data_IF_564560659016
#
_entry.id   IF_564560659016
#
_cell.length_a   1.000
_cell.length_b   1.000
_cell.length_c   1.000
_cell.angle_alpha   90.00
_cell.angle_beta   90.00
_cell.angle_gamma   90.00
#
_symmetry.space_group_name_H-M   'P 1'
#
loop_
_entity.id
_entity.type
_entity.pdbx_description
1 polymer ?
#
# COMPACT_ATOMS: atom_id res chain seq x y z
N UNK A 1 -6.67 -68.02 -4.68
CA UNK A 1 -7.09 -67.86 -6.24
C UNK A 1 -8.77 -66.98 -6.17
N UNK A 2 -8.68 -65.68 -7.03
CA UNK A 2 -7.79 -65.20 -8.19
C UNK A 2 -8.39 -64.12 -8.22
N UNK A 3 -7.88 -63.09 -8.49
CA UNK A 3 -8.60 -62.03 -9.76
C UNK A 3 -9.46 -61.18 -9.56
N UNK A 4 -9.73 -59.97 -9.40
CA UNK A 4 -9.31 -58.69 -10.51
C UNK A 4 -10.52 -58.60 -11.13
N UNK A 5 -11.26 -57.06 -11.02
CA UNK A 5 -10.40 -55.80 -11.68
C UNK A 5 -10.88 -54.61 -11.52
N UNK A 6 -11.08 -53.28 -11.28
CA UNK A 6 -11.24 -52.06 -11.28
C UNK A 6 -12.27 -51.33 -11.66
N UNK A 7 -13.27 -50.72 -10.91
CA UNK A 7 -13.42 -48.96 -11.76
C UNK A 7 -13.62 -48.32 -11.45
N UNK A 8 -13.08 -46.89 -11.59
CA UNK A 8 -14.02 -45.34 -11.96
C UNK A 8 -14.50 -44.70 -10.45
N UNK A 9 -13.82 -44.07 -9.46
CA UNK A 9 -14.30 -42.93 -9.04
C UNK A 9 -14.73 -41.69 -9.84
N UNK A 10 -15.42 -40.46 -9.86
CA UNK A 10 -15.73 -39.60 -10.14
C UNK A 10 -16.41 -38.68 -9.15
N UNK A 11 -15.41 -37.81 -8.58
CA UNK A 11 -15.39 -36.90 -7.83
C UNK A 11 -15.72 -34.80 -8.20
N UNK A 12 -17.23 -35.13 -7.50
CA UNK A 12 -17.54 -33.64 -7.77
C UNK A 12 -16.89 -32.61 -6.92
N UNK A 13 -15.98 -31.55 -7.63
CA UNK A 13 -15.36 -30.79 -7.42
C UNK A 13 -16.24 -28.81 -7.26
N UNK A 14 -16.62 -28.98 -5.80
CA UNK A 14 -17.40 -27.65 -5.66
C UNK A 14 -16.63 -26.20 -5.90
N UNK A 15 -16.81 -25.31 -6.72
CA UNK A 15 -16.39 -24.27 -6.99
C UNK A 15 -15.78 -23.23 -5.84
N UNK A 16 -14.92 -23.10 -5.39
CA UNK A 16 -14.47 -21.92 -4.48
C UNK A 16 -14.90 -20.74 -5.34
N UNK A 17 -15.65 -19.49 -4.08
CA UNK A 17 -15.67 -17.70 -5.10
C UNK A 17 -14.20 -17.04 -4.99
N UNK A 18 -13.83 -17.05 -5.82
CA UNK A 18 -12.76 -15.73 -6.04
C UNK A 18 -12.75 -14.37 -5.12
N UNK A 19 -11.17 -14.59 -4.36
CA UNK A 19 -11.60 -13.43 -3.39
C UNK A 19 -11.36 -12.23 -4.20
N UNK A 20 -12.30 -11.29 -3.27
CA UNK A 20 -12.99 -10.00 -4.36
C UNK A 20 -11.80 -8.68 -4.82
N UNK A 21 -12.20 -8.16 -6.06
CA UNK A 21 -11.55 -7.47 -6.97
C UNK A 21 -11.33 -5.66 -5.74
N UNK A 22 -11.46 -5.38 -4.98
CA UNK A 22 -11.30 -4.63 -3.91
C UNK A 22 -9.69 -4.40 -3.98
N UNK A 23 -9.20 -5.11 -4.09
CA UNK A 23 -7.25 -4.82 -3.96
C UNK A 23 -6.90 -3.87 -5.26
N UNK A 24 -7.12 -4.07 -6.31
CA UNK A 24 -7.02 -3.38 -7.63
C UNK A 24 -7.21 -2.27 -7.64
N UNK A 25 -8.10 -1.47 -6.54
CA UNK A 25 -8.45 0.00 -7.15
C UNK A 25 -7.55 0.57 -5.85
N UNK A 26 -6.78 -0.05 -4.69
CA UNK A 26 -5.84 0.29 -3.56
C UNK A 26 -4.61 0.39 -4.22
N UNK A 27 -4.15 -0.42 -4.80
CA UNK A 27 -2.87 -0.51 -5.52
C UNK A 27 -2.40 0.70 -6.85
N UNK A 28 -3.98 0.62 -7.32
CA UNK A 28 -3.59 2.08 -8.65
C UNK A 28 -3.46 3.65 -8.18
N UNK A 29 -4.26 3.74 -6.63
CA UNK A 29 -3.95 5.12 -6.20
C UNK A 29 -2.60 5.05 -5.26
N UNK A 30 -1.81 4.41 -5.15
CA UNK A 30 -0.88 4.08 -4.26
C UNK A 30 0.52 4.42 -5.67
N UNK A 31 0.30 4.45 -7.04
CA UNK A 31 0.82 4.55 -8.09
C UNK A 31 0.86 6.11 -9.51
N UNK A 32 0.05 6.92 -8.62
CA UNK A 32 0.07 8.26 -9.58
C UNK A 32 1.07 8.54 -9.34
N UNK A 33 2.17 8.61 -10.13
CA UNK A 33 3.58 9.77 -9.99
C UNK A 33 2.71 10.87 -10.66
N UNK A 34 2.86 12.15 -10.27
CA UNK A 34 3.11 13.39 -10.92
C UNK A 34 2.83 14.03 -12.22
N UNK A 35 1.78 14.09 -12.08
CA UNK A 35 1.28 15.30 -13.56
C UNK A 35 1.25 16.38 -13.09
N UNK A 36 1.96 17.44 -14.10
CA UNK A 36 2.80 18.92 -13.86
C UNK A 36 1.44 19.54 -13.55
N UNK A 37 0.21 19.20 -13.45
CA UNK A 37 -0.85 20.03 -12.69
C UNK A 37 -1.24 20.19 -11.54
N UNK A 38 -0.36 18.86 -10.80
CA UNK A 38 -0.54 18.79 -9.25
C UNK A 38 -0.16 20.03 -8.93
N UNK A 39 1.20 20.64 -9.39
CA UNK A 39 2.01 21.64 -8.22
C UNK A 39 0.89 22.97 -7.86
N UNK A 40 -0.08 23.44 -9.27
CA UNK A 40 -1.70 24.11 -8.90
C UNK A 40 -2.40 23.83 -8.11
N UNK A 41 -2.91 23.04 -7.57
CA UNK A 41 -4.00 22.02 -6.62
C UNK A 41 -2.72 21.79 -5.54
N UNK A 42 -1.98 21.53 -5.57
CA UNK A 42 -0.95 21.41 -4.40
C UNK A 42 -0.80 22.59 -2.96
N UNK A 43 -0.73 24.06 -4.19
CA UNK A 43 -0.34 25.40 -4.31
C UNK A 43 -1.72 25.66 -3.42
N UNK A 44 -3.00 25.88 -4.24
CA UNK A 44 -4.39 25.88 -3.85
C UNK A 44 -4.85 25.03 -2.75
N UNK A 45 -4.52 23.80 -2.36
CA UNK A 45 -4.54 23.15 -1.19
C UNK A 45 -4.23 23.81 -0.10
N UNK A 46 -2.65 23.42 -0.16
CA UNK A 46 -1.69 24.68 0.98
C UNK A 46 -2.06 25.74 1.14
N UNK A 47 -2.79 26.83 0.60
CA UNK A 47 -3.32 28.04 0.91
C UNK A 47 -4.42 27.87 1.57
N UNK A 48 -5.14 26.69 1.27
CA UNK A 48 -6.64 26.28 1.56
C UNK A 48 -6.47 26.10 2.75
N UNK A 49 -5.41 24.66 3.21
CA UNK A 49 -5.28 24.12 4.56
C UNK A 49 -4.50 25.56 5.51
N UNK A 50 -3.76 26.02 4.94
CA UNK A 50 -3.47 27.59 5.59
C UNK A 50 -4.40 28.40 5.99
N UNK A 51 -5.23 28.88 5.61
CA UNK A 51 -6.44 29.84 5.38
C UNK A 51 -7.69 29.07 6.34
N UNK A 52 -7.25 27.63 6.59
CA UNK A 52 -8.47 26.77 7.75
C UNK A 52 -7.29 26.87 8.86
N UNK A 53 -6.41 26.62 8.72
CA UNK A 53 -5.51 26.55 10.38
C UNK A 53 -5.38 27.77 10.47
N UNK A 54 -5.13 29.23 10.01
CA UNK A 54 -5.75 30.17 10.38
C UNK A 54 -7.22 30.66 11.06
N UNK A 55 -8.33 30.03 10.38
CA UNK A 55 -9.40 30.11 11.21
C UNK A 55 -9.39 29.43 12.40
N UNK A 56 -8.90 28.24 12.40
CA UNK A 56 -8.86 27.28 14.13
C UNK A 56 -7.68 27.84 14.81
N UNK A 57 -7.04 28.41 14.71
CA UNK A 57 -6.37 29.34 15.06
C UNK A 57 -7.59 30.65 15.87
N UNK A 58 -7.81 30.90 15.20
CA UNK A 58 -8.68 32.00 16.00
C UNK A 58 -9.85 31.78 16.37
N UNK A 59 -10.55 30.68 16.13
CA UNK A 59 -11.65 29.80 17.16
C UNK A 59 -11.11 29.69 18.53
N UNK A 60 -9.72 29.18 18.53
CA UNK A 60 -9.44 28.36 19.63
C UNK A 60 -8.51 29.73 20.59
N UNK A 61 -8.84 31.10 20.18
CA UNK A 61 -8.38 31.75 21.03
C UNK A 61 -9.76 32.31 21.67
N UNK A 62 -10.69 32.50 20.97
CA UNK A 62 -12.33 32.86 21.67
C UNK A 62 -12.76 31.77 22.85
N UNK A 63 -12.05 30.42 22.69
CA UNK A 63 -12.31 29.52 23.86
C UNK A 63 -11.41 29.57 25.37
N UNK A 64 -10.59 30.49 24.93
CA UNK A 64 -9.68 30.49 25.92
C UNK A 64 -9.85 32.15 26.77
N UNK A 65 -10.86 32.97 26.22
CA UNK A 65 -11.49 34.07 27.01
C UNK A 65 -12.24 34.14 27.74
N UNK A 66 -13.27 32.69 27.54
CA UNK A 66 -14.54 32.71 27.91
C UNK A 66 -14.57 32.62 29.67
N UNK A 67 -13.67 32.81 30.12
CA UNK A 67 -13.71 32.34 31.95
C UNK A 67 -14.14 33.62 32.68
N UNK A 68 -15.13 33.80 33.45
CA UNK A 68 -15.40 34.88 34.16
C UNK A 68 -14.54 35.11 35.26
N UNK A 69 -14.50 36.34 35.75
CA UNK A 69 -13.74 36.28 36.95
C UNK A 69 -14.82 35.98 37.91
N UNK A 70 -14.14 36.05 38.96
CA UNK A 70 -14.92 35.70 40.17
C UNK A 70 -14.71 36.90 41.03
N UNK A 71 -15.83 37.48 42.03
CA UNK A 71 -16.47 38.43 42.51
C UNK A 71 -15.92 37.97 44.08
N UNK A 72 -14.84 38.42 44.56
CA UNK A 72 -14.60 38.95 45.84
C UNK A 72 -15.16 40.23 46.19
N UNK A 73 -15.85 40.31 46.95
CA UNK A 73 -16.23 41.67 47.70
C UNK A 73 -15.98 41.55 49.28
N UNK A 74 -15.40 42.22 50.09
CA UNK A 74 -15.26 42.36 51.32
C UNK A 74 -14.01 43.64 51.77
N UNK A 75 -14.58 44.88 52.24
CA UNK A 75 -13.99 45.83 52.98
C UNK A 75 -12.92 46.75 52.07
N UNK A 76 -13.24 47.91 51.62
CA UNK A 76 -13.70 49.18 53.57
C UNK A 76 -12.20 50.20 53.04
N UNK A 77 -12.41 51.30 52.85
CA UNK A 77 -11.48 52.57 53.20
C UNK A 77 -10.15 52.86 52.42
N UNK A 78 -10.21 53.70 51.35
CA UNK A 78 -9.73 55.30 51.94
C UNK A 78 -10.10 56.30 50.97
N UNK A 79 -10.26 57.37 51.35
CA UNK A 79 -10.48 58.64 50.16
C UNK A 79 -9.18 59.20 50.92
N UNK A 80 -8.32 59.95 50.10
CA UNK A 80 -7.96 61.21 49.81
C UNK A 80 -6.63 61.72 49.11
N UNK A 81 -6.78 62.43 48.00
CA UNK A 81 -5.80 63.30 47.77
C UNK A 81 -3.94 63.19 47.71
N UNK A 82 -3.50 63.33 46.38
CA UNK A 82 -2.61 64.39 45.90
C UNK A 82 -1.77 64.22 44.67
N UNK A 83 -2.03 65.48 43.67
CA UNK A 83 -1.09 65.16 42.59
C UNK A 83 0.18 65.44 43.20
N UNK A 84 1.00 64.52 41.62
CA UNK A 84 1.97 65.14 41.27
C UNK A 84 1.84 64.90 39.60
N UNK A 85 2.73 65.86 39.20
CA UNK A 85 2.51 66.56 37.53
C UNK A 85 3.16 65.06 36.72
N UNK A 86 2.55 65.13 35.48
CA UNK A 86 3.55 64.33 33.99
C UNK A 86 4.95 65.33 33.96
N UNK A 87 5.68 64.90 33.42
CA UNK A 87 4.96 65.04 31.40
C UNK A 87 6.10 63.54 30.76
N UNK A 88 5.24 62.57 30.36
CA UNK A 88 6.04 62.26 28.51
C UNK A 88 7.27 61.09 29.13
N UNK A 89 7.00 59.43 29.09
CA UNK A 89 7.68 58.59 28.82
C UNK A 89 6.48 58.30 27.96
N UNK A 90 6.89 58.39 26.40
CA UNK A 90 6.31 57.49 25.42
C UNK A 90 6.10 56.09 25.52
N UNK A 91 4.95 55.95 25.81
CA UNK A 91 4.49 54.24 25.36
C UNK A 91 5.33 53.59 24.27
N UNK A 92 6.46 53.16 24.48
CA UNK A 92 6.69 51.91 23.26
C UNK A 92 6.24 51.03 23.66
N UNK A 93 4.60 50.86 21.98
CA UNK A 93 4.27 49.89 21.77
C UNK A 93 5.21 49.24 21.15
N UNK A 94 5.42 48.05 22.21
CA UNK A 94 6.45 46.67 21.75
C UNK A 94 6.06 45.96 20.17
N UNK A 95 6.74 46.59 19.30
CA UNK A 95 6.22 45.59 18.25
C UNK A 95 6.12 44.71 18.45
N UNK A 96 4.93 44.42 17.61
CA UNK A 96 4.05 42.73 17.80
C UNK A 96 5.05 42.49 16.52
N UNK A 97 6.03 42.06 17.56
CA UNK A 97 6.80 40.39 16.48
C UNK A 97 6.07 39.34 16.33
N UNK A 98 5.97 39.31 14.78
CA UNK A 98 4.79 37.92 14.39
C UNK A 98 5.84 36.50 14.52
N UNK A 99 7.15 36.83 14.90
CA UNK A 99 7.94 35.86 14.89
C UNK A 99 7.56 35.23 16.28
N UNK A 100 7.89 36.27 17.24
CA UNK A 100 7.75 35.96 18.71
C UNK A 100 6.13 34.96 18.93
N UNK A 101 5.30 35.59 18.33
CA UNK A 101 3.77 35.08 18.13
C UNK A 101 3.70 33.95 17.57
N UNK A 102 4.62 33.89 16.55
CA UNK A 102 4.97 32.63 15.64
C UNK A 102 5.36 31.21 16.59
N UNK A 103 6.92 31.63 17.08
CA UNK A 103 7.23 31.16 18.27
C UNK A 103 6.28 30.30 19.40
N UNK A 104 5.52 31.30 19.95
CA UNK A 104 4.38 31.22 20.95
C UNK A 104 3.68 30.45 20.93
N UNK A 105 2.96 30.49 19.10
CA UNK A 105 2.13 29.29 18.65
C UNK A 105 2.50 27.97 18.15
N UNK A 106 3.62 27.88 17.37
CA UNK A 106 4.52 26.37 17.43
C UNK A 106 5.35 25.89 18.32
N UNK A 107 5.54 26.70 19.34
CA UNK A 107 6.55 25.77 20.15
C UNK A 107 5.56 25.83 21.91
N UNK A 108 4.40 26.15 21.63
CA UNK A 108 3.72 26.04 22.96
C UNK A 108 3.25 24.56 22.88
N UNK A 109 3.68 23.38 24.03
CA UNK A 109 3.43 21.76 23.44
C UNK A 109 1.54 22.14 24.03
N UNK A 110 0.98 21.04 23.34
CA UNK A 110 -0.35 21.13 23.88
C UNK A 110 -0.76 20.80 25.17
N UNK A 111 -1.17 21.77 26.24
CA UNK A 111 -1.36 22.03 27.63
C UNK A 111 -2.86 21.44 27.80
N UNK A 112 -2.73 20.54 26.64
CA UNK A 112 -4.87 19.64 26.99
C UNK A 112 -5.02 18.93 27.88
N UNK A 113 -5.55 19.26 28.69
CA UNK A 113 -5.87 18.04 29.77
C UNK A 113 -6.93 17.11 29.00
N UNK A 114 -6.71 15.79 28.97
CA UNK A 114 -7.75 14.83 28.23
C UNK A 114 -8.43 14.09 29.70
N UNK A 115 -8.29 14.40 30.76
CA UNK A 115 -8.97 13.86 31.70
C UNK A 115 -10.67 14.11 31.64
N UNK A 116 -10.87 15.25 31.07
CA UNK A 116 -12.49 15.27 30.75
C UNK A 116 -13.02 15.29 29.41
N UNK A 117 -11.95 14.72 28.29
CA UNK A 117 -12.52 14.37 26.71
C UNK A 117 -12.84 13.49 26.57
N UNK A 118 -13.94 13.23 25.55
CA UNK A 118 -14.25 12.62 25.09
C UNK A 118 -13.49 11.85 23.91
N UNK A 119 -13.31 10.07 24.15
CA UNK A 119 -12.35 9.42 22.96
C UNK A 119 -12.51 10.41 21.49
N UNK A 120 -13.47 10.98 21.39
CA UNK A 120 -13.37 11.29 19.53
C UNK A 120 -12.49 12.65 19.44
N UNK A 121 -12.13 12.92 20.97
CA UNK A 121 -11.82 14.67 20.87
C UNK A 121 -10.19 13.93 20.90
N UNK A 122 -9.84 12.88 21.90
CA UNK A 122 -8.97 12.36 21.76
C UNK A 122 -8.08 11.55 20.77
N UNK A 123 -9.08 11.13 19.90
CA UNK A 123 -8.78 10.41 18.79
C UNK A 123 -8.13 11.88 17.26
N UNK A 124 -9.51 12.54 17.36
CA UNK A 124 -8.64 13.75 16.50
C UNK A 124 -7.24 14.39 17.38
N UNK A 125 -7.03 14.90 18.46
CA UNK A 125 -5.57 15.39 18.88
C UNK A 125 -4.71 14.78 18.70
N UNK A 126 -4.70 13.07 19.19
CA UNK A 126 -3.56 12.27 18.45
C UNK A 126 -3.37 11.70 17.05
N UNK A 127 -4.74 11.82 16.19
CA UNK A 127 -4.20 11.96 14.82
C UNK A 127 -3.98 12.79 14.01
N UNK A 128 -3.92 14.48 14.66
CA UNK A 128 -3.26 15.49 14.41
C UNK A 128 -1.97 15.92 14.34
N UNK A 129 -1.60 15.22 16.05
CA UNK A 129 0.06 14.83 16.19
C UNK A 129 0.62 14.07 15.48
N UNK A 130 -0.04 13.10 15.08
CA UNK A 130 0.79 12.01 14.16
C UNK A 130 0.92 12.65 12.64
N UNK A 131 -0.21 13.11 12.21
CA UNK A 131 -0.19 14.23 10.78
C UNK A 131 1.07 15.17 10.55
N UNK A 132 1.05 16.23 11.70
CA UNK A 132 1.81 17.00 11.84
C UNK A 132 3.21 16.56 11.97
N UNK A 133 3.31 15.14 12.38
CA UNK A 133 4.51 14.32 12.92
C UNK A 133 5.56 15.16 13.60
N UNK A 134 4.43 15.77 15.24
CA UNK A 134 5.05 16.62 15.90
C UNK A 134 5.09 15.06 17.34
N UNK A 135 6.52 15.09 17.84
CA UNK A 135 6.48 13.66 18.51
C UNK A 135 6.87 14.08 19.93
N UNK A 136 7.01 15.39 20.08
CA UNK A 136 6.58 15.81 21.92
C UNK A 136 5.30 15.86 22.22
N UNK A 137 4.02 16.27 21.20
CA UNK A 137 2.70 16.29 21.42
C UNK A 137 2.35 14.91 21.68
N UNK A 138 2.62 14.30 21.22
CA UNK A 138 2.09 12.36 20.94
C UNK A 138 3.17 12.11 21.75
N UNK A 139 4.18 12.41 22.60
CA UNK A 139 4.60 11.65 23.59
C UNK A 139 3.71 11.79 25.07
N UNK A 140 3.24 13.57 24.95
CA UNK A 140 2.18 13.80 25.87
C UNK A 140 1.38 13.71 26.17
N UNK A 141 0.79 13.21 24.79
CA UNK A 141 -0.97 12.76 24.70
C UNK A 141 -0.42 11.32 25.28
N UNK A 142 0.32 10.55 24.99
CA UNK A 142 0.38 8.93 25.15
C UNK A 142 0.55 9.26 26.97
N UNK A 143 1.56 9.97 27.61
CA UNK A 143 1.67 10.16 29.18
C UNK A 143 0.28 10.22 29.75
N UNK A 144 -0.29 11.03 29.09
CA UNK A 144 -1.92 11.16 29.89
C UNK A 144 -2.49 9.98 29.36
N UNK A 145 -2.71 9.57 28.24
CA UNK A 145 -3.32 7.84 28.20
C UNK A 145 -3.09 7.23 28.84
N UNK A 146 -2.08 6.88 29.48
CA UNK A 146 -1.65 6.08 30.48
C UNK A 146 -1.84 6.10 31.80
N UNK A 147 -2.07 7.50 31.99
CA UNK A 147 -2.05 8.22 32.99
C UNK A 147 -3.68 8.39 33.54
N UNK A 148 -4.73 8.46 32.43
CA UNK A 148 -6.03 8.81 32.68
C UNK A 148 -6.65 7.46 32.76
N UNK A 149 -6.03 6.36 31.54
CA UNK A 149 -6.43 5.10 31.29
C UNK A 149 -7.75 5.37 30.29
N UNK A 150 -7.23 6.05 29.70
CA UNK A 150 -8.08 6.45 28.22
C UNK A 150 -7.84 6.26 26.95
N UNK A 151 -8.29 4.90 26.65
CA UNK A 151 -7.99 4.36 25.45
C UNK A 151 -8.51 5.31 23.85
N UNK A 152 -7.55 5.74 23.06
CA UNK A 152 -8.11 5.84 21.86
C UNK A 152 -9.33 4.75 21.22
N UNK A 153 -9.50 5.11 19.80
CA UNK A 153 -10.63 4.22 19.09
C UNK A 153 -10.01 3.18 18.26
N UNK A 154 -9.75 1.73 18.31
CA UNK A 154 -8.82 1.26 17.37
C UNK A 154 -8.18 1.60 16.44
N UNK A 155 -8.48 2.30 15.34
CA UNK A 155 -8.12 2.59 14.36
C UNK A 155 -7.02 3.58 14.57
N UNK A 156 -6.96 4.72 15.70
CA UNK A 156 -6.46 5.58 15.93
C UNK A 156 -4.87 5.14 16.80
N UNK A 157 -5.07 4.10 17.59
CA UNK A 157 -4.74 3.07 18.57
C UNK A 157 -3.35 2.79 18.32
N UNK A 158 -4.17 1.52 16.78
CA UNK A 158 -3.39 1.08 15.89
C UNK A 158 -2.52 2.25 14.79
N UNK A 159 -2.43 3.28 14.51
CA UNK A 159 -1.65 4.04 14.02
C UNK A 159 -0.48 4.45 15.06
N UNK A 160 -1.08 4.81 16.34
CA UNK A 160 -0.08 4.93 17.15
C UNK A 160 0.91 4.32 17.34
N UNK A 161 0.45 2.93 17.94
CA UNK A 161 1.56 1.78 17.82
C UNK A 161 2.62 1.56 16.50
N UNK A 162 1.67 1.22 15.92
CA UNK A 162 2.14 1.64 14.05
C UNK A 162 3.64 2.76 13.97
N UNK A 163 3.37 3.85 14.59
CA UNK A 163 4.45 5.10 14.69
C UNK A 163 5.50 5.03 15.55
N UNK A 164 5.00 4.51 17.11
CA UNK A 164 5.95 3.87 18.10
C UNK A 164 6.72 2.85 18.12
N UNK A 165 6.05 2.50 16.99
CA UNK A 165 7.28 0.77 16.61
C UNK A 165 8.17 1.02 15.51
N UNK A 166 8.01 2.45 14.68
CA UNK A 166 8.82 3.48 14.04
C UNK A 166 10.06 3.93 15.02
N UNK A 167 9.29 4.59 16.02
CA UNK A 167 10.38 5.30 16.69
C UNK A 167 10.75 4.46 17.71
N UNK A 168 11.04 3.29 17.58
CA UNK A 168 11.60 1.94 18.29
C UNK A 168 11.52 2.40 19.48
N UNK A 169 10.09 2.65 20.49
CA UNK A 169 9.58 3.26 22.08
C UNK A 169 8.77 1.93 22.19
N UNK A 170 9.87 0.65 22.58
CA UNK A 170 9.46 -1.04 22.58
C UNK A 170 8.43 -0.46 24.03
N UNK A 171 9.13 0.18 24.89
CA UNK A 171 8.62 0.21 26.54
C UNK A 171 7.05 0.78 26.52
N UNK A 172 7.33 2.18 25.41
CA UNK A 172 5.37 2.51 25.23
C UNK A 172 4.55 2.02 25.01
N UNK A 173 5.29 0.56 23.66
CA UNK A 173 4.19 0.54 23.38
C UNK A 173 3.44 -1.26 24.23
N UNK A 174 4.62 -1.69 24.67
CA UNK A 174 4.49 -2.62 25.61
C UNK A 174 2.89 -1.96 26.92
N UNK A 175 3.41 -0.63 27.40
CA UNK A 175 2.67 -0.39 28.17
C UNK A 175 1.39 -0.29 27.99
N UNK A 176 0.86 0.56 26.54
CA UNK A 176 -0.22 0.28 25.63
C UNK A 176 -0.97 -0.63 25.57
N UNK A 177 0.51 -1.92 24.91
CA UNK A 177 -0.74 -3.48 25.42
C UNK A 177 -1.61 -4.18 26.68
N UNK A 178 -0.31 -3.39 27.34
CA UNK A 178 -1.02 -4.15 28.90
C UNK A 178 -2.27 -3.07 29.20
N UNK A 179 -2.29 -1.53 28.90
CA UNK A 179 -3.52 -1.43 29.37
C UNK A 179 -4.60 -1.72 28.34
N UNK A 180 -4.30 -1.64 27.13
CA UNK A 180 -5.31 -2.85 26.06
C UNK A 180 -6.03 -3.93 26.90
N UNK A 181 -5.05 -4.68 27.69
CA UNK A 181 -5.35 -6.21 27.86
C UNK A 181 -6.03 -5.89 29.05
N UNK A 182 -6.09 -4.80 29.93
CA UNK A 182 -6.48 -4.54 31.14
C UNK A 182 -7.97 -4.09 31.38
N UNK A 183 -8.21 -3.26 30.12
CA UNK A 183 -9.32 -2.97 29.85
C UNK A 183 -10.58 -3.78 28.71
N UNK A 184 -9.80 -4.28 27.99
CA UNK A 184 -10.55 -5.16 27.06
C UNK A 184 -9.86 -7.04 26.98
N UNK A 185 -10.78 -7.36 28.12
CA UNK A 185 -10.22 -8.92 28.58
C UNK A 185 -10.71 -9.50 27.63
N UNK A 186 -11.45 -9.65 26.80
CA UNK A 186 -12.14 -10.53 25.62
C UNK A 186 -11.32 -10.35 24.34
N UNK A 187 -10.28 -9.25 24.23
CA UNK A 187 -9.31 -9.31 22.95
C UNK A 187 -8.34 -10.10 23.07
N UNK A 188 -8.14 -10.43 24.26
CA UNK A 188 -6.46 -11.02 24.80
C UNK A 188 -6.44 -12.50 24.08
N UNK A 189 -7.80 -13.19 23.92
CA UNK A 189 -7.62 -14.54 23.48
C UNK A 189 -6.86 -14.86 22.20
N UNK A 190 -6.18 -13.97 20.88
CA UNK A 190 -5.30 -13.87 20.18
C UNK A 190 -3.84 -12.76 20.59
N UNK A 191 -3.16 -13.59 19.70
CA UNK A 191 -2.10 -12.87 19.39
C UNK A 191 -1.79 -11.42 19.06
N UNK A 192 -2.83 -11.31 18.54
CA UNK A 192 -3.49 -9.80 17.54
C UNK A 192 -3.68 -8.87 18.94
N UNK A 193 -4.78 -9.29 19.65
CA UNK A 193 -5.38 -8.77 20.57
C UNK A 193 -4.63 -8.02 21.42
N UNK A 194 -3.65 -8.42 22.06
CA UNK A 194 -2.49 -8.70 22.58
C UNK A 194 -1.46 -7.92 22.00
N UNK A 195 -1.93 -6.99 20.88
CA UNK A 195 -0.88 -6.18 20.08
C UNK A 195 0.25 -6.75 19.94
N UNK A 196 0.64 -7.74 19.85
CA UNK A 196 2.28 -8.54 19.60
C UNK A 196 2.75 -8.15 18.58
N UNK A 197 2.08 -8.52 17.58
CA UNK A 197 2.12 -7.82 16.19
C UNK A 197 3.16 -6.25 15.55
N UNK A 198 2.95 -5.42 16.76
CA UNK A 198 3.58 -4.17 17.13
C UNK A 198 4.72 -4.05 17.84
N UNK A 199 4.65 -4.66 18.79
CA UNK A 199 5.97 -5.45 19.40
C UNK A 199 6.95 -6.16 18.40
N UNK A 200 6.46 -7.01 17.47
CA UNK A 200 7.75 -7.86 16.82
C UNK A 200 7.82 -7.02 15.74
N UNK A 201 7.11 -5.87 15.32
CA UNK A 201 7.89 -5.19 14.28
C UNK A 201 8.56 -3.60 14.61
N UNK A 202 8.26 -3.55 16.52
CA UNK A 202 9.20 -2.83 17.02
C UNK A 202 10.54 -3.52 17.20
N UNK A 203 10.58 -4.56 17.31
CA UNK A 203 12.15 -5.52 17.14
C UNK A 203 12.44 -5.53 15.93
N UNK A 204 11.52 -5.79 14.47
CA UNK A 204 12.43 -5.29 13.38
C UNK A 204 12.99 -4.10 12.98
N UNK A 205 12.49 -2.95 13.63
CA UNK A 205 13.02 -1.70 13.49
C UNK A 205 14.05 -0.98 14.64
N UNK A 206 14.29 -1.92 15.51
CA UNK A 206 15.68 -2.04 16.53
C UNK A 206 16.69 -2.76 16.10
N UNK A 207 16.04 -3.53 14.81
CA UNK A 207 17.38 -4.36 14.11
C UNK A 207 17.70 -5.83 14.68
N UNK A 208 16.61 -6.05 15.57
CA UNK A 208 16.41 -7.76 16.14
C UNK A 208 15.36 -8.58 15.22
N UNK A 209 15.93 -8.44 13.98
CA UNK A 209 15.38 -8.96 12.95
C UNK A 209 14.92 -10.60 12.99
N UNK A 210 15.43 -11.54 13.63
CA UNK A 210 15.09 -13.14 13.76
C UNK A 210 14.20 -13.00 14.97
N UNK A 211 14.45 -12.42 15.69
CA UNK A 211 13.60 -12.42 16.47
C UNK A 211 12.33 -11.71 16.58
N UNK A 212 12.42 -10.98 15.80
CA UNK A 212 11.01 -9.83 14.94
C UNK A 212 10.78 -11.49 14.11
N UNK A 213 10.92 -11.92 12.93
CA UNK A 213 10.34 -12.93 12.33
C UNK A 213 9.99 -13.98 13.12
N UNK A 214 10.58 -14.31 14.20
CA UNK A 214 10.33 -15.86 15.13
C UNK A 214 8.62 -15.29 15.81
N UNK A 215 8.33 -14.12 16.28
CA UNK A 215 7.32 -13.62 17.01
C UNK A 215 6.29 -13.24 15.87
N UNK A 216 6.67 -13.06 14.45
CA UNK A 216 5.44 -12.95 13.24
C UNK A 216 5.43 -14.51 12.81
N UNK A 217 6.17 -15.62 12.95
CA UNK A 217 5.82 -16.93 12.49
C UNK A 217 4.94 -17.34 13.69
N UNK A 218 5.13 -17.27 15.33
CA UNK A 218 4.02 -17.58 16.47
C UNK A 218 2.40 -16.68 16.15
N UNK A 219 3.00 -15.55 15.76
CA UNK A 219 1.43 -14.96 15.64
C UNK A 219 0.77 -15.14 14.61
N UNK A 220 1.12 -15.93 13.28
CA UNK A 220 0.20 -16.04 12.16
C UNK A 220 -0.31 -17.29 12.28
N UNK A 221 0.26 -18.69 13.35
CA UNK A 221 -0.21 -19.39 13.97
C UNK A 221 -1.68 -19.60 14.32
N UNK A 222 -1.14 -18.32 15.51
CA UNK A 222 -2.47 -18.40 16.68
C UNK A 222 -3.75 -17.22 15.56
N UNK A 223 -3.48 -16.64 14.32
CA UNK A 223 -4.67 -15.89 13.31
C UNK A 223 -5.50 -16.64 12.83
N UNK A 224 -6.70 -16.20 12.28
CA UNK A 224 -7.46 -16.38 11.93
C UNK A 224 -7.23 -15.71 10.66
N UNK A 225 -8.23 -16.31 9.30
CA UNK A 225 -7.59 -16.07 8.33
C UNK A 225 -7.68 -14.36 7.81
N UNK A 226 -8.83 -13.95 8.35
CA UNK A 226 -9.38 -12.17 8.41
C UNK A 226 -7.83 -11.53 9.08
N UNK A 227 -7.50 -12.07 10.45
CA UNK A 227 -6.80 -11.21 11.41
C UNK A 227 -5.45 -11.37 10.50
N UNK A 228 -5.23 -12.79 9.39
CA UNK A 228 -3.61 -12.63 8.55
C UNK A 228 -3.62 -11.74 8.00
N UNK A 229 -4.74 -10.69 7.42
CA UNK A 229 -4.77 -9.48 6.26
C UNK A 229 -4.20 -8.72 6.85
N UNK A 230 -4.23 -8.36 8.54
CA UNK A 230 -3.89 -7.12 9.37
C UNK A 230 -1.80 -7.44 9.32
N UNK A 231 -1.90 -9.08 9.99
CA UNK A 231 -0.41 -8.97 9.80
C UNK A 231 0.20 -9.28 8.18
N UNK A 232 -0.06 -9.17 6.95
CA UNK A 232 0.13 -9.02 5.80
C UNK A 232 0.66 -7.58 6.09
N UNK A 233 -0.21 -6.38 5.96
CA UNK A 233 0.55 -5.28 5.67
C UNK A 233 1.51 -5.10 6.47
N UNK A 234 1.69 -5.77 7.89
CA UNK A 234 3.12 -5.40 8.26
C UNK A 234 4.06 -5.98 7.71
N UNK A 235 3.81 -7.23 6.94
CA UNK A 235 4.72 -8.43 6.85
C UNK A 235 5.26 -7.76 5.41
N UNK A 236 4.82 -7.10 4.36
CA UNK A 236 4.47 -6.43 2.88
C UNK A 236 5.69 -5.00 3.20
N UNK A 237 5.50 -4.52 4.36
CA UNK A 237 6.45 -3.56 4.60
C UNK A 237 7.91 -3.55 5.22
N UNK A 238 8.09 -5.05 6.18
CA UNK A 238 9.20 -5.52 6.11
C UNK A 238 9.76 -5.64 5.03
N UNK A 239 9.18 -6.89 4.21
CA UNK A 239 9.29 -7.30 2.64
C UNK A 239 10.23 -5.97 1.72
N UNK A 240 9.01 -4.59 1.96
CA UNK A 240 9.83 -3.66 0.96
C UNK A 240 11.24 -3.15 1.46
N UNK A 241 11.08 -3.01 2.99
CA UNK A 241 12.37 -2.40 3.43
C UNK A 241 13.45 -3.29 3.50
N UNK A 242 13.38 -4.79 3.00
CA UNK A 242 14.49 -5.92 3.02
C UNK A 242 15.12 -5.70 1.18
N UNK A 243 14.18 -5.98 0.71
CA UNK A 243 14.32 -5.92 -0.68
C UNK A 243 15.26 -4.82 -1.68
N UNK A 244 16.04 -4.70 -1.79
CA UNK A 244 17.28 -4.25 -2.31
C UNK A 244 17.72 -3.36 -1.27
N UNK A 245 17.82 -2.96 -0.16
CA UNK A 245 18.48 -2.51 1.11
C UNK A 245 19.39 -3.44 1.90
N UNK A 246 18.08 -4.70 2.07
CA UNK A 246 19.28 -5.36 3.91
C UNK A 246 20.08 -6.03 2.75
N UNK A 247 20.79 -7.09 4.19
CA UNK A 247 21.57 -7.69 3.18
C UNK A 247 20.59 -9.36 3.32
N UNK A 248 21.53 -10.27 2.41
CA UNK A 248 21.11 -11.24 1.42
C UNK A 248 20.30 -12.43 2.58
N UNK A 249 21.19 -12.57 4.16
CA UNK A 249 20.71 -13.20 5.09
C UNK A 249 19.35 -12.32 5.76
N UNK A 250 19.02 -11.80 5.69
CA UNK A 250 18.00 -10.93 6.06
C UNK A 250 16.76 -11.51 4.90
N UNK A 251 17.23 -11.11 3.65
CA UNK A 251 15.81 -11.25 2.81
C UNK A 251 16.01 -13.05 2.75
N UNK A 252 16.77 -14.16 3.41
CA UNK A 252 16.39 -15.61 3.23
C UNK A 252 16.02 -15.85 4.66
N UNK A 253 15.97 -15.17 5.56
CA UNK A 253 14.99 -14.91 6.15
C UNK A 253 13.73 -14.99 6.52
N UNK A 254 13.61 -13.38 5.51
CA UNK A 254 12.12 -13.58 5.55
C UNK A 254 11.42 -14.18 4.46
N UNK A 255 12.24 -15.26 3.60
CA UNK A 255 11.88 -15.97 2.89
C UNK A 255 11.19 -17.11 3.32
N UNK A 256 11.96 -17.88 4.42
CA UNK A 256 11.75 -18.44 5.37
C UNK A 256 10.64 -18.66 6.17
N UNK A 257 9.83 -17.50 6.53
CA UNK A 257 9.08 -17.04 7.20
C UNK A 257 7.67 -17.45 6.42
N UNK A 258 7.92 -16.68 4.30
CA UNK A 258 6.91 -16.87 3.92
C UNK A 258 6.51 -18.09 3.36
N UNK A 259 7.58 -19.03 3.56
CA UNK A 259 7.87 -20.32 2.52
C UNK A 259 6.94 -21.71 3.71
N UNK A 260 6.92 -20.62 5.00
CA UNK A 260 6.10 -21.12 6.44
C UNK A 260 4.98 -21.10 6.33
N UNK A 261 4.62 -19.62 5.76
CA UNK A 261 3.07 -19.65 5.56
C UNK A 261 2.61 -19.73 4.30
N UNK A 262 2.78 -20.50 3.26
CA UNK A 262 2.78 -21.52 2.56
C UNK A 262 2.30 -23.10 2.93
N UNK A 263 3.62 -23.64 3.32
CA UNK A 263 3.50 -24.83 3.52
C UNK A 263 2.47 -25.00 4.66
N UNK A 264 3.08 -24.47 5.60
CA UNK A 264 2.11 -24.90 7.11
C UNK A 264 0.74 -24.09 7.11
N UNK A 265 0.74 -23.13 6.69
CA UNK A 265 -0.77 -22.26 6.74
C UNK A 265 -1.59 -22.23 5.45
N UNK A 266 -0.87 -22.76 3.98
CA UNK A 266 -1.67 -22.17 3.20
C UNK A 266 -1.98 -20.93 2.76
N UNK A 267 -0.80 -20.24 3.24
CA UNK A 267 -1.00 -18.67 2.96
C UNK A 267 -0.44 -18.36 1.79
N UNK A 268 -0.64 -18.45 0.71
CA UNK A 268 0.26 -17.72 -0.70
C UNK A 268 0.66 -16.74 -0.73
N UNK A 269 0.13 -16.00 -0.01
CA UNK A 269 -0.09 -14.42 -0.27
C UNK A 269 1.46 -13.58 -0.30
N UNK A 270 2.25 -13.91 0.81
CA UNK A 270 3.54 -13.46 1.70
C UNK A 270 4.43 -13.60 0.63
N UNK A 271 4.62 -15.11 0.34
CA UNK A 271 5.33 -15.90 -0.24
C UNK A 271 5.48 -15.34 -2.07
N UNK A 272 3.98 -14.91 -2.06
CA UNK A 272 3.81 -14.08 -3.78
C UNK A 272 4.61 -13.23 -3.64
N UNK A 273 4.20 -12.31 -2.62
CA UNK A 273 4.86 -10.79 -3.20
C UNK A 273 6.08 -10.57 -2.70
N UNK A 274 6.70 -11.34 -1.72
CA UNK A 274 8.10 -11.89 -2.11
C UNK A 274 9.22 -11.97 -3.38
N UNK A 275 7.99 -12.89 -3.89
CA UNK A 275 8.95 -13.60 -5.09
C UNK A 275 8.67 -12.30 -5.95
N UNK A 276 7.34 -11.75 -6.42
CA UNK A 276 7.07 -10.52 -7.41
C UNK A 276 8.19 -9.30 -7.04
N UNK A 277 7.81 -8.87 -5.70
CA UNK A 277 9.69 -7.61 -5.36
C UNK A 277 11.07 -8.39 -5.72
N UNK A 278 11.33 -9.17 -5.35
CA UNK A 278 12.67 -9.82 -5.60
C UNK A 278 13.06 -10.39 -7.09
N UNK A 279 11.86 -10.23 -7.33
CA UNK A 279 11.92 -10.65 -9.48
C UNK A 279 11.96 -9.44 -9.83
N UNK A 280 11.42 -8.65 -10.15
CA UNK A 280 11.25 -6.80 -9.68
C UNK A 280 12.43 -6.19 -9.71
N UNK A 281 13.30 -6.57 -8.36
CA UNK A 281 14.35 -5.85 -7.75
C UNK A 281 15.49 -5.24 -9.10
N UNK A 282 16.79 -4.78 -8.55
CA UNK A 282 17.12 -4.01 -9.51
C UNK A 282 18.54 -5.36 -9.60
N UNK A 283 18.54 -5.51 -8.01
CA UNK A 283 19.79 -6.04 -7.67
C UNK A 283 19.34 -7.72 -8.19
N UNK A 284 21.09 -7.80 -8.48
CA UNK A 284 21.24 -9.24 -9.16
C UNK A 284 20.85 -10.77 -8.09
N UNK A 285 21.08 -10.35 -6.94
CA UNK A 285 20.93 -11.29 -5.36
C UNK A 285 19.76 -11.65 -5.38
N UNK A 286 18.67 -10.50 -5.10
CA UNK A 286 17.28 -10.50 -5.33
C UNK A 286 16.55 -11.21 -6.40
N UNK A 287 16.98 -11.17 -7.52
CA UNK A 287 16.36 -12.02 -8.55
C UNK A 287 16.99 -13.39 -8.84
N UNK A 288 18.16 -13.50 -8.27
CA UNK A 288 18.48 -14.84 -8.25
C UNK A 288 17.70 -15.46 -6.80
N UNK A 289 17.47 -15.54 -5.88
CA UNK A 289 16.46 -15.56 -4.76
C UNK A 289 15.14 -15.89 -5.44
N UNK A 290 14.55 -14.87 -5.73
CA UNK A 290 13.96 -14.72 -6.36
C UNK A 290 13.81 -16.15 -7.66
N UNK A 291 14.67 -16.93 -8.51
CA UNK A 291 14.81 -17.85 -9.32
C UNK A 291 14.26 -18.96 -8.88
N UNK A 292 15.38 -18.71 -7.71
CA UNK A 292 15.56 -20.65 -6.64
C UNK A 292 14.48 -20.75 -5.78
N UNK A 293 13.91 -19.72 -5.82
CA UNK A 293 12.58 -19.96 -4.82
C UNK A 293 11.50 -20.22 -5.61
N UNK A 294 11.38 -19.44 -7.23
CA UNK A 294 10.06 -19.74 -8.28
C UNK A 294 10.78 -21.80 -8.50
N UNK A 295 11.59 -22.30 -8.54
CA UNK A 295 12.44 -23.53 -8.66
C UNK A 295 11.74 -24.37 -7.91
N UNK A 296 11.73 -24.32 -6.20
CA UNK A 296 11.51 -24.75 -5.17
C UNK A 296 10.69 -25.31 -5.11
N UNK A 297 9.51 -23.95 -5.06
CA UNK A 297 8.19 -24.76 -4.98
C UNK A 297 6.48 -24.23 -6.06
N UNK A 298 6.48 -25.44 -6.27
CA UNK A 298 5.27 -25.96 -7.37
C UNK A 298 3.97 -25.01 -6.88
N UNK A 299 3.56 -24.74 -5.82
CA UNK A 299 2.49 -24.25 -5.12
C UNK A 299 2.88 -22.81 -5.73
N UNK A 300 3.73 -22.33 -4.83
CA UNK A 300 4.16 -21.07 -5.56
C UNK A 300 4.06 -20.35 -7.01
N UNK A 301 4.84 -21.64 -8.35
CA UNK A 301 4.31 -21.30 -9.79
C UNK A 301 2.87 -21.58 -10.03
N UNK A 302 1.95 -21.79 -9.44
CA UNK A 302 0.73 -22.15 -9.84
C UNK A 302 0.02 -20.43 -8.95
N UNK A 303 0.02 -20.26 -7.64
CA UNK A 303 -0.27 -19.11 -7.49
C UNK A 303 0.35 -17.68 -7.70
N UNK A 304 1.60 -17.76 -8.45
CA UNK A 304 2.03 -16.90 -9.95
C UNK A 304 1.35 -16.80 -11.18
N UNK A 305 0.96 -18.18 -11.73
CA UNK A 305 0.71 -17.90 -12.68
C UNK A 305 -1.07 -17.73 -12.78
N UNK A 306 -1.87 -17.81 -11.80
CA UNK A 306 -3.08 -16.71 -11.67
C UNK A 306 -3.10 -15.01 -11.74
N UNK A 307 -1.77 -14.93 -11.46
CA UNK A 307 -1.33 -13.38 -11.05
C UNK A 307 -0.59 -12.73 -12.60
N UNK A 308 -0.09 -14.17 -13.63
CA UNK A 308 0.25 -13.42 -14.84
C UNK A 308 0.05 -12.33 -15.23
N UNK A 309 -1.44 -12.52 -15.99
CA UNK A 309 -1.66 -11.92 -16.32
C UNK A 309 -1.45 -10.09 -16.21
N UNK A 310 -2.00 -10.12 -14.86
CA UNK A 310 -1.95 -9.16 -14.24
C UNK A 310 -0.40 -8.15 -14.03
N UNK A 311 0.79 -9.15 -13.81
CA UNK A 311 1.73 -8.38 -13.64
C UNK A 311 2.30 -8.79 -14.83
N UNK A 312 2.02 -8.82 -16.12
CA UNK A 312 2.58 -8.62 -17.63
C UNK A 312 2.02 -7.44 -17.76
N UNK A 313 0.39 -7.13 -17.21
CA UNK A 313 -0.01 -5.87 -17.95
C UNK A 313 1.07 -4.65 -17.41
N UNK A 314 1.02 -4.70 -16.11
CA UNK A 314 2.00 -3.98 -15.31
C UNK A 314 3.38 -3.95 -16.01
N UNK A 315 4.10 -4.65 -16.27
CA UNK A 315 5.34 -4.66 -16.68
C UNK A 315 5.36 -4.15 -18.23
N UNK A 316 4.33 -4.46 -19.01
CA UNK A 316 4.75 -3.96 -20.90
C UNK A 316 3.88 -2.38 -20.64
N UNK A 317 2.95 -1.93 -19.37
CA UNK A 317 2.39 -0.68 -19.08
C UNK A 317 4.02 0.11 -18.85
N UNK A 318 4.66 -0.41 -17.81
CA UNK A 318 6.05 0.37 -17.73
C UNK A 318 7.01 0.33 -18.55
N UNK A 319 6.78 -0.47 -20.04
CA UNK A 319 7.55 -0.57 -20.86
C UNK A 319 8.90 -1.51 -20.82
N UNK A 320 9.02 -2.10 -19.89
CA UNK A 320 9.91 -3.41 -19.03
C UNK A 320 9.84 -4.31 -19.80
N UNK A 321 9.63 -4.37 -21.09
CA UNK A 321 9.81 -6.03 -21.95
C UNK A 321 10.76 -7.16 -21.48
N UNK A 322 11.94 -6.56 -21.17
CA UNK A 322 12.83 -7.34 -20.88
C UNK A 322 12.42 -8.64 -19.30
N UNK A 323 12.05 -7.74 -18.40
CA UNK A 323 11.32 -8.43 -17.30
C UNK A 323 10.24 -9.71 -17.47
N UNK A 324 9.25 -9.00 -18.81
CA UNK A 324 8.47 -10.13 -19.61
C UNK A 324 9.50 -11.31 -20.24
N UNK A 325 10.11 -10.87 -21.23
CA UNK A 325 11.21 -12.08 -21.77
C UNK A 325 11.45 -12.97 -20.40
N UNK A 326 12.25 -12.40 -19.85
CA UNK A 326 12.61 -13.56 -18.47
C UNK A 326 11.59 -14.40 -17.81
N UNK A 327 10.57 -13.52 -17.28
CA UNK A 327 9.15 -14.21 -17.03
C UNK A 327 8.57 -14.78 -17.85
N UNK A 328 8.71 -15.31 -19.29
CA UNK A 328 8.43 -16.37 -20.36
C UNK A 328 9.38 -17.57 -20.34
N UNK A 329 11.13 -17.33 -19.94
CA UNK A 329 12.18 -18.12 -19.85
C UNK A 329 11.75 -18.54 -18.56
N UNK A 330 11.10 -18.36 -17.34
CA UNK A 330 11.06 -19.11 -15.81
C UNK A 330 9.86 -19.79 -16.52
N UNK A 331 8.74 -19.67 -16.87
CA UNK A 331 7.93 -20.41 -17.34
C UNK A 331 8.20 -21.66 -18.21
N UNK A 332 8.99 -21.68 -19.63
CA UNK A 332 9.48 -22.26 -20.06
C UNK A 332 10.10 -23.45 -19.86
N UNK A 333 11.20 -23.39 -18.58
CA UNK A 333 11.82 -24.24 -17.41
C UNK A 333 11.05 -24.87 -16.79
N UNK A 334 9.74 -24.53 -16.11
CA UNK A 334 8.85 -25.73 -15.68
C UNK A 334 7.51 -25.80 -16.09
N UNK A 335 7.84 -26.08 -17.83
CA UNK A 335 6.85 -26.63 -18.60
C UNK A 335 5.47 -26.16 -18.77
N UNK A 336 5.54 -24.60 -18.44
CA UNK A 336 4.25 -23.73 -18.31
C UNK A 336 3.68 -23.54 -19.85
N UNK A 337 3.47 -24.32 -20.86
CA UNK A 337 2.78 -23.44 -21.90
C UNK A 337 1.93 -22.55 -22.18
N UNK A 338 0.94 -23.06 -21.44
CA UNK A 338 -0.29 -22.35 -21.40
C UNK A 338 -0.08 -21.06 -20.66
N UNK A 339 0.76 -20.38 -19.67
CA UNK A 339 0.88 -19.15 -19.19
C UNK A 339 2.33 -18.73 -20.21
N UNK A 340 3.14 -19.07 -20.87
CA UNK A 340 4.19 -18.61 -21.99
C UNK A 340 3.27 -18.20 -23.45
N UNK A 341 1.52 -19.09 -23.62
CA UNK A 341 1.03 -18.66 -24.51
C UNK A 341 0.33 -17.66 -24.56
N UNK A 342 -0.19 -17.13 -23.02
CA UNK A 342 -0.89 -15.83 -22.72
C UNK A 342 0.18 -15.01 -22.87
N UNK A 343 1.65 -14.91 -22.27
CA UNK A 343 2.14 -13.51 -22.32
C UNK A 343 2.80 -13.47 -23.62
N UNK A 344 3.09 -14.52 -24.30
CA UNK A 344 3.44 -14.11 -25.62
C UNK A 344 2.25 -13.53 -26.68
N UNK A 345 1.27 -13.48 -26.30
CA UNK A 345 -0.11 -13.07 -26.64
C UNK A 345 -0.24 -11.54 -26.76
N UNK A 346 -0.18 -11.51 -25.17
CA UNK A 346 0.04 -10.18 -24.79
C UNK A 346 1.42 -8.78 -25.31
N UNK A 347 1.75 -9.88 -25.17
CA UNK A 347 3.73 -9.05 -26.02
C UNK A 347 3.29 -8.71 -27.37
N UNK A 348 2.95 -9.82 -28.33
CA UNK A 348 2.45 -9.44 -29.49
C UNK A 348 1.79 -8.19 -29.74
N UNK A 349 0.38 -8.18 -29.09
CA UNK A 349 -0.35 -7.04 -29.07
C UNK A 349 0.40 -5.78 -28.73
N UNK A 350 1.28 -5.71 -27.94
CA UNK A 350 1.94 -4.21 -27.24
C UNK A 350 2.61 -4.05 -28.00
N UNK A 351 3.43 -4.69 -28.90
CA UNK A 351 4.33 -4.92 -30.06
C UNK A 351 4.05 -4.15 -31.77
N UNK A 352 2.60 -4.89 -31.93
CA UNK A 352 1.42 -4.26 -32.79
C UNK A 352 0.86 -2.74 -32.93
N UNK A 353 0.84 -2.92 -31.50
CA UNK A 353 0.35 -1.29 -31.28
C UNK A 353 1.61 -0.17 -31.40
N UNK A 354 2.30 -0.59 -31.45
CA UNK A 354 3.64 0.27 -31.34
C UNK A 354 4.48 0.07 -32.82
N UNK A 355 3.90 -0.98 -34.14
CA UNK A 355 3.85 -0.94 -34.75
C UNK A 355 5.15 -1.24 -35.34
N UNK A 356 6.03 -2.25 -34.45
CA UNK A 356 7.46 -2.82 -34.67
C UNK A 356 7.06 -4.29 -35.06
N UNK A 357 6.90 -3.99 -36.57
CA UNK A 357 6.99 -5.26 -37.59
C UNK A 357 8.22 -6.42 -37.02
N UNK A 358 9.23 -5.50 -36.87
CA UNK A 358 10.39 -6.79 -36.29
C UNK A 358 9.78 -7.54 -35.22
N UNK A 359 9.50 -6.91 -34.22
CA UNK A 359 9.15 -7.65 -33.08
C UNK A 359 8.09 -8.84 -33.41
N UNK A 360 7.40 -7.98 -33.96
CA UNK A 360 5.93 -8.87 -34.15
C UNK A 360 6.59 -10.28 -34.72
N UNK A 361 7.75 -10.05 -35.66
CA UNK A 361 8.09 -11.25 -36.33
C UNK A 361 8.92 -12.46 -35.58
N UNK A 362 9.94 -11.60 -34.75
CA UNK A 362 10.47 -12.12 -34.10
C UNK A 362 9.94 -13.38 -32.87
N UNK A 363 8.73 -12.45 -31.86
CA UNK A 363 7.37 -13.19 -31.35
C UNK A 363 6.69 -14.42 -31.97
N UNK A 364 6.59 -14.12 -33.28
CA UNK A 364 5.54 -15.32 -34.32
C UNK A 364 6.67 -16.50 -34.57
N UNK A 365 7.90 -16.17 -34.44
CA UNK A 365 9.18 -17.37 -34.73
C UNK A 365 9.32 -17.98 -33.59
N UNK A 366 9.74 -17.22 -32.42
CA UNK A 366 9.70 -18.00 -31.43
C UNK A 366 8.33 -18.53 -30.95
N UNK A 367 7.38 -18.10 -30.99
CA UNK A 367 6.22 -18.92 -30.69
C UNK A 367 6.27 -20.24 -31.90
N UNK A 368 6.53 -20.46 -33.15
CA UNK A 368 6.92 -21.81 -33.92
C UNK A 368 7.62 -22.56 -33.25
N UNK A 369 9.13 -21.88 -32.85
CA UNK A 369 10.47 -22.18 -32.54
C UNK A 369 9.81 -23.43 -31.17
N UNK A 370 8.72 -22.91 -30.24
CA UNK A 370 8.89 -23.06 -29.00
C UNK A 370 7.66 -24.05 -29.23
N UNK A 371 6.99 -24.86 -30.37
CA UNK A 371 5.75 -24.69 -30.69
C UNK A 371 4.72 -24.79 -30.23
N UNK A 372 4.17 -23.26 -29.76
CA UNK A 372 3.14 -22.41 -28.80
C UNK A 372 2.49 -22.22 -30.06
N UNK A 373 1.41 -22.98 -30.39
CA UNK A 373 -0.06 -21.93 -31.52
C UNK A 373 -0.31 -20.96 -30.83
N UNK A 374 -0.14 -19.50 -31.31
CA UNK A 374 -0.70 -18.70 -31.27
C UNK A 374 -1.75 -18.33 -32.44
N UNK A 375 -3.16 -17.34 -31.47
CA UNK A 375 -4.24 -16.99 -32.41
C UNK A 375 -4.26 -16.72 -33.79
N UNK A 376 -5.00 -17.13 -34.32
CA UNK A 376 -5.06 -16.85 -35.85
C UNK A 376 -4.86 -15.00 -35.72
N UNK A 377 -5.40 -14.45 -34.96
CA UNK A 377 -5.42 -13.01 -35.13
C UNK A 377 -4.10 -12.25 -34.84
N UNK A 378 -2.95 -13.19 -34.59
CA UNK A 378 -1.72 -12.58 -34.45
C UNK A 378 -0.76 -12.71 -35.72
N UNK A 379 -1.36 -13.54 -36.78
CA UNK A 379 -1.35 -13.83 -37.89
C UNK A 379 -1.88 -12.78 -38.69
N UNK A 380 -3.00 -12.47 -38.87
CA UNK A 380 -3.74 -11.78 -39.02
C UNK A 380 -3.14 -10.35 -39.28
N UNK A 381 -2.76 -9.53 -37.61
CA UNK A 381 -2.02 -8.25 -37.61
C UNK A 381 -0.83 -8.12 -37.98
N UNK A 382 0.08 -9.29 -38.36
CA UNK A 382 1.43 -9.50 -38.69
C UNK A 382 1.45 -9.12 -40.24
N UNK A 383 0.23 -9.58 -40.66
CA UNK A 383 0.43 -9.35 -42.28
C UNK A 383 -0.82 -7.79 -42.44
N UNK A 384 -1.27 -7.40 -41.92
CA UNK A 384 -1.26 -6.35 -41.60
C UNK A 384 -0.42 -4.82 -41.54
N UNK A 385 0.17 -5.26 -40.66
CA UNK A 385 1.66 -4.58 -40.83
C UNK A 385 2.82 -4.91 -41.78
N UNK A 386 2.79 -6.00 -42.73
CA UNK A 386 3.29 -6.44 -43.65
C UNK A 386 3.18 -5.77 -44.83
N UNK A 387 1.50 -4.96 -44.94
CA UNK A 387 1.13 -4.50 -46.59
C UNK A 387 0.61 -3.41 -45.85
N UNK A 388 1.23 -2.90 -44.84
CA UNK A 388 1.40 -1.24 -44.25
C UNK A 388 -0.20 -0.08 -44.30
N UNK A 389 -1.00 -1.85 -43.94
CA UNK A 389 -2.10 -1.20 -44.03
C UNK A 389 -2.72 -0.40 -42.23
N UNK A 390 -1.76 0.55 -42.37
CA UNK A 390 -2.24 0.87 -40.86
C UNK A 390 -2.77 2.64 -41.80
N UNK A 391 -4.29 2.56 -40.89
CA UNK A 391 -5.61 3.01 -40.94
C UNK A 391 -6.04 3.60 -42.23
N UNK A 392 -7.06 2.74 -42.63
CA UNK A 392 -7.87 3.12 -43.68
C UNK A 392 -9.18 2.04 -43.72
N UNK A 393 -10.45 1.97 -42.39
CA UNK A 393 -11.22 1.39 -42.39
C UNK A 393 -12.02 1.31 -41.29
N UNK A 394 -12.55 3.08 -40.86
CA UNK A 394 -13.62 3.21 -39.78
C UNK A 394 -14.77 2.78 -41.05
N UNK A 395 -15.81 2.20 -40.70
CA UNK A 395 -16.97 1.75 -41.82
C UNK A 395 -17.45 3.66 -41.49
N UNK A 396 -17.51 4.13 -42.73
CA UNK A 396 -18.43 5.14 -42.57
C UNK A 396 -19.67 4.47 -43.48
N UNK A 397 -20.53 4.98 -42.00
CA UNK A 397 -21.93 4.67 -42.56
C UNK A 397 -22.18 6.13 -43.24
N UNK A 398 -22.73 5.94 -44.68
CA UNK A 398 -23.22 6.97 -45.72
C UNK A 398 -23.85 6.50 -46.77
N UNK A 399 -25.08 6.14 -46.80
CA UNK A 399 -26.01 6.33 -47.92
C UNK A 399 -25.18 6.47 -49.11
N UNK A 400 -26.55 5.75 -50.08
CA UNK A 400 -26.97 5.37 -52.04
C UNK A 400 -25.60 5.86 -52.76
N UNK A 401 -25.85 4.46 -53.07
CA UNK A 401 -26.97 4.65 -54.79
C UNK A 401 -26.49 3.14 -55.12
N UNK A 402 -27.34 2.46 -55.42
CA UNK A 402 -27.54 1.74 -56.63
C UNK A 402 -27.32 1.57 -57.95
N UNK A 403 -26.17 0.96 -58.42
CA UNK A 403 -25.80 1.31 -59.75
C UNK A 403 -25.58 -0.24 -60.28
N UNK A 404 -26.37 -1.17 -61.08
CA UNK A 404 -27.05 -2.23 -61.69
C UNK A 404 -25.22 -2.33 -62.05
N UNK A 405 -24.86 -3.33 -62.20
CA UNK A 405 -22.98 -4.08 -62.92
C UNK A 405 -23.79 -5.36 -63.20
N UNK A 406 -23.88 -5.77 -64.25
CA UNK A 406 -24.33 -6.87 -64.99
C UNK A 406 -23.30 -7.86 -64.71
N UNK A 407 -23.46 -9.11 -64.65
CA UNK A 407 -22.28 -10.12 -64.61
C UNK A 407 -22.03 -10.20 -65.74
N UNK A 408 -20.42 -9.95 -65.70
CA UNK A 408 -20.29 -10.97 -67.11
C UNK A 408 -19.59 -12.15 -66.70
N UNK A 409 -20.05 -13.24 -67.78
CA UNK A 409 -19.67 -14.37 -67.61
C UNK A 409 -18.16 -14.40 -67.94
N UNK A 410 -17.25 -14.75 -67.13
CA UNK A 410 -15.95 -15.21 -67.59
C UNK A 410 -16.11 -16.76 -67.59
N UNK A 411 -16.10 -17.42 -68.83
CA UNK A 411 -16.00 -18.82 -69.44
C UNK A 411 -14.53 -19.34 -69.13
N UNK A 412 -13.73 -20.09 -68.20
CA UNK A 412 -12.74 -20.48 -67.99
C UNK A 412 -12.64 -21.60 -68.98
N UNK A 413 -11.54 -21.37 -69.92
CA UNK A 413 -11.18 -22.44 -70.86
C UNK A 413 -10.24 -23.22 -70.27
N UNK A 414 -10.39 -24.04 -70.12
CA UNK A 414 -9.32 -25.31 -69.37
C UNK A 414 -8.07 -25.64 -70.87
#
# INVERSE_FOLDING_TARGET
MAVLLTASRQAIIIFRPAVPSVWLLSWLVSYQRKSTNIGAVDSFISDLMENKKLKWKVLNSRHRNGKAKPSAQLGQADVAATNVRHPTETLLRSSFRLSELYNELTNNPLVVNISQMEVSQVDHLLETALKEENAEDVSRLLAQILEYKKLPSMPVLNATLKHLSHQKQMETVEQLATLVTLLHPEQNSSALGRLEHFKALCQWKLGNTLKSLEAFRTIMVDCSEEQRVAVDHILLEMIDETIGRKSEAVLLAVINLCEFCLTELRHDFPICYVWEKSFLSAWHSDQEAAKTLFDRHAALRLAVSSRTKNLCYKLLYDSNVEKVYQLIELFLKHEMKAECKSLLIRLFEYQYWRKNLRACSEIMQNAIDLNITLPEMCNRHLLELLLGHGSSTLPKESSKQSKDLKPNKYQLKF
#
